data_IF_594086197570
#
_entry.id   IF_594086197570
#
_cell.length_a   1.000
_cell.length_b   1.000
_cell.length_c   1.000
_cell.angle_alpha   90.00
_cell.angle_beta   90.00
_cell.angle_gamma   90.00
#
_symmetry.space_group_name_H-M   'P 1'
#
loop_
_entity.id
_entity.type
_entity.pdbx_description
1 polymer ?
#
# COMPACT_ATOMS: atom_id res chain seq x y z
N UNK A 1 -10.22 15.54 -20.84
CA UNK A 1 -10.45 14.36 -20.18
C UNK A 1 -10.65 12.72 -21.04
N UNK A 2 -9.74 11.90 -21.30
CA UNK A 2 -10.23 10.84 -21.94
C UNK A 2 -11.46 9.75 -21.19
N UNK A 3 -11.58 9.52 -22.52
CA UNK A 3 -13.68 8.84 -22.05
C UNK A 3 -13.28 7.33 -21.44
N UNK A 4 -13.86 6.90 -20.30
CA UNK A 4 -13.53 5.58 -20.08
C UNK A 4 -13.73 5.26 -20.84
N UNK A 5 -13.73 3.73 -20.85
CA UNK A 5 -14.27 2.45 -21.41
C UNK A 5 -15.35 2.14 -21.18
N UNK A 6 -16.03 1.92 -22.60
CA UNK A 6 -17.59 1.51 -22.71
C UNK A 6 -18.13 0.46 -21.63
N UNK A 7 -17.53 -0.25 -21.48
CA UNK A 7 -17.38 -1.38 -20.74
C UNK A 7 -17.40 -1.38 -18.95
N UNK A 8 -16.28 -0.02 -19.16
CA UNK A 8 -16.41 0.08 -17.33
C UNK A 8 -17.53 1.32 -17.19
N UNK A 9 -17.91 2.08 -17.77
CA UNK A 9 -18.93 2.92 -18.10
C UNK A 9 -20.36 1.97 -17.76
N UNK A 10 -20.79 1.06 -18.56
CA UNK A 10 -21.91 0.17 -18.77
C UNK A 10 -21.96 -0.43 -16.99
N UNK A 11 -20.40 -1.35 -16.60
CA UNK A 11 -20.64 -2.07 -15.22
C UNK A 11 -20.57 -0.92 -14.16
N UNK A 12 -20.64 0.67 -14.16
CA UNK A 12 -20.70 1.57 -13.20
C UNK A 12 -22.06 2.02 -13.25
N UNK A 13 -22.93 2.58 -14.01
CA UNK A 13 -24.12 2.54 -13.94
C UNK A 13 -24.99 1.30 -13.75
N UNK A 14 -24.64 0.17 -14.05
CA UNK A 14 -25.66 -1.00 -13.73
C UNK A 14 -25.53 -1.31 -12.36
N UNK A 15 -24.06 -1.32 -11.66
CA UNK A 15 -23.75 -0.94 -9.98
C UNK A 15 -24.69 0.28 -9.68
N UNK A 16 -24.65 1.42 -10.00
CA UNK A 16 -25.96 2.37 -9.25
C UNK A 16 -27.13 1.79 -9.51
N UNK A 17 -27.74 1.33 -10.74
CA UNK A 17 -29.05 0.40 -10.90
C UNK A 17 -29.56 -0.55 -9.28
N UNK A 18 -28.09 -1.14 -9.46
CA UNK A 18 -28.22 -2.32 -8.52
C UNK A 18 -28.13 -1.76 -7.19
N UNK A 19 -27.80 -0.79 -6.57
CA UNK A 19 -27.62 0.04 -5.60
C UNK A 19 -29.14 0.86 -5.23
N UNK A 20 -29.65 1.83 -6.16
CA UNK A 20 -30.98 2.00 -5.85
C UNK A 20 -31.89 1.08 -5.91
N UNK A 21 -31.59 -0.31 -6.10
CA UNK A 21 -32.63 -1.41 -6.03
C UNK A 21 -32.73 -2.22 -4.76
N UNK A 22 -31.66 -2.53 -4.25
CA UNK A 22 -31.37 -2.49 -2.75
C UNK A 22 -31.45 -1.20 -1.84
N UNK A 23 -31.49 -0.54 -2.32
CA UNK A 23 -32.43 0.32 -1.13
C UNK A 23 -33.91 0.49 -1.24
N UNK A 24 -34.70 0.37 -2.47
CA UNK A 24 -36.00 -0.09 -2.80
C UNK A 24 -36.58 -1.27 -1.72
N UNK A 25 -35.52 -2.60 -2.26
CA UNK A 25 -35.57 -3.50 -1.40
C UNK A 25 -36.01 -3.75 0.28
N UNK A 26 -34.65 -2.54 0.75
CA UNK A 26 -34.65 -2.74 1.97
C UNK A 26 -35.27 -1.90 2.85
N UNK A 27 -36.26 -0.88 2.06
CA UNK A 27 -37.44 0.13 1.98
C UNK A 27 -38.40 -0.96 2.05
N UNK A 28 -38.71 -2.10 1.29
CA UNK A 28 -40.03 -2.65 1.18
C UNK A 28 -39.61 -4.11 2.42
N UNK A 29 -38.56 -4.32 2.36
CA UNK A 29 -38.28 -5.27 3.71
C UNK A 29 -38.70 -4.88 4.85
N UNK A 30 -38.28 -3.75 5.48
CA UNK A 30 -38.40 -3.19 6.45
C UNK A 30 -40.22 -2.45 6.57
N UNK A 31 -40.68 -2.38 5.80
CA UNK A 31 -42.27 -2.21 5.37
C UNK A 31 -42.90 -3.76 6.18
N UNK A 32 -42.81 -4.53 5.53
CA UNK A 32 -43.00 -5.98 5.47
C UNK A 32 -42.55 -6.73 7.20
N UNK A 33 -41.60 -6.09 7.37
CA UNK A 33 -41.19 -6.65 8.70
C UNK A 33 -42.26 -6.01 10.10
N UNK A 34 -42.82 -4.57 9.36
CA UNK A 34 -43.29 -4.35 10.70
C UNK A 34 -44.42 -4.82 10.11
N UNK A 35 -45.20 -4.99 9.11
CA UNK A 35 -46.34 -6.01 8.81
C UNK A 35 -46.97 -7.09 9.73
N UNK A 36 -45.19 -7.90 9.31
CA UNK A 36 -45.33 -9.44 10.14
C UNK A 36 -45.87 -8.92 11.71
N UNK A 37 -44.77 -8.12 12.34
CA UNK A 37 -44.89 -7.78 13.49
C UNK A 37 -46.63 -7.18 13.94
N UNK A 38 -47.64 -6.65 13.02
CA UNK A 38 -48.50 -6.34 13.17
C UNK A 38 -49.67 -7.38 13.13
N UNK A 39 -49.06 -8.47 12.04
CA UNK A 39 -50.04 -9.46 12.03
C UNK A 39 -50.23 -10.48 13.47
N UNK A 40 -48.44 -10.78 13.98
CA UNK A 40 -48.52 -11.30 14.79
C UNK A 40 -49.01 -10.73 16.28
N UNK A 41 -48.99 -9.43 16.48
CA UNK A 41 -49.67 -8.50 17.85
C UNK A 41 -50.99 -8.85 17.30
N UNK A 42 -51.61 -9.05 15.86
CA UNK A 42 -53.26 -8.98 16.36
C UNK A 42 -53.82 -10.84 16.12
N UNK A 43 -52.63 -11.30 16.67
CA UNK A 43 -52.99 -12.41 16.95
C UNK A 43 -54.11 -13.10 18.43
N UNK A 44 -55.39 -13.13 17.97
CA UNK A 44 -56.32 -13.62 18.97
C UNK A 44 -55.99 -14.55 19.96
N UNK A 45 -56.13 -14.09 21.57
CA UNK A 45 -56.23 -14.83 22.46
C UNK A 45 -56.70 -16.32 22.26
N UNK A 46 -56.07 -17.19 22.65
CA UNK A 46 -56.47 -18.52 22.59
C UNK A 46 -56.76 -19.02 21.47
N UNK A 47 -56.03 -18.52 20.23
CA UNK A 47 -56.37 -18.93 18.33
C UNK A 47 -56.72 -20.30 18.23
N UNK A 48 -56.46 -21.37 18.99
CA UNK A 48 -57.38 -22.39 18.90
C UNK A 48 -58.71 -22.35 19.22
N UNK A 49 -59.32 -21.78 20.00
CA UNK A 49 -60.86 -21.08 20.22
C UNK A 49 -61.39 -20.89 19.30
N UNK A 50 -61.39 -20.31 18.68
CA UNK A 50 -61.53 -19.72 17.72
C UNK A 50 -61.89 -20.25 16.50
N UNK A 51 -63.34 -19.86 15.50
CA UNK A 51 -63.42 -20.38 14.27
C UNK A 51 -62.22 -20.66 13.26
N UNK A 52 -62.77 -21.77 12.51
CA UNK A 52 -61.77 -22.53 11.78
C UNK A 52 -61.10 -21.70 10.77
N UNK A 53 -62.30 -20.38 10.49
CA UNK A 53 -62.28 -19.33 9.31
C UNK A 53 -60.60 -18.76 9.66
N UNK A 54 -61.62 -17.90 10.97
CA UNK A 54 -60.59 -16.97 11.73
C UNK A 54 -59.07 -17.37 11.57
N UNK A 55 -58.61 -18.88 12.33
CA UNK A 55 -57.53 -19.36 12.54
C UNK A 55 -56.44 -19.75 10.69
N UNK A 56 -57.71 -20.00 10.13
CA UNK A 56 -57.13 -20.32 8.47
C UNK A 56 -56.43 -18.55 7.89
N UNK A 57 -57.25 -17.86 8.81
CA UNK A 57 -57.04 -16.36 7.36
C UNK A 57 -55.62 -16.10 8.39
N UNK A 58 -55.49 -16.12 9.97
CA UNK A 58 -54.32 -15.69 10.74
C UNK A 58 -53.05 -16.40 9.97
N UNK A 59 -53.33 -17.94 10.07
CA UNK A 59 -52.32 -18.52 9.64
C UNK A 59 -51.45 -18.60 7.84
N UNK A 60 -52.65 -17.99 7.12
CA UNK A 60 -52.23 -17.45 5.69
C UNK A 60 -51.41 -16.03 5.71
N UNK A 61 -52.02 -15.07 6.41
CA UNK A 61 -51.84 -13.76 6.24
C UNK A 61 -49.99 -13.45 7.64
N UNK A 62 -50.22 -14.60 8.41
CA UNK A 62 -48.84 -14.90 8.71
C UNK A 62 -47.61 -15.39 7.78
N UNK A 63 -48.41 -16.60 7.07
CA UNK A 63 -47.12 -17.46 6.13
C UNK A 63 -46.88 -16.37 4.94
N UNK A 64 -48.09 -15.72 4.41
CA UNK A 64 -47.59 -14.92 3.07
C UNK A 64 -46.91 -13.90 3.29
N UNK A 65 -47.28 -12.86 4.50
CA UNK A 65 -46.26 -11.99 4.72
C UNK A 65 -44.36 -12.28 5.58
N UNK A 66 -44.35 -13.52 5.99
CA UNK A 66 -43.28 -14.55 6.17
C UNK A 66 -42.70 -15.06 4.84
N UNK A 67 -43.32 -15.33 3.82
CA UNK A 67 -42.82 -15.67 2.84
C UNK A 67 -42.00 -14.60 1.82
N UNK A 68 -42.90 -13.19 2.00
CA UNK A 68 -42.93 -12.10 1.12
C UNK A 68 -40.97 -11.67 1.69
N UNK A 69 -40.94 -11.86 2.89
CA UNK A 69 -39.60 -11.15 3.75
C UNK A 69 -38.58 -12.06 3.03
N UNK A 70 -38.93 -13.57 2.99
CA UNK A 70 -38.04 -14.37 2.82
C UNK A 70 -37.48 -14.20 1.02
N UNK A 71 -38.45 -14.16 0.54
CA UNK A 71 -38.35 -13.34 -0.96
C UNK A 71 -37.55 -11.89 -1.21
N UNK A 72 -37.78 -11.12 -0.42
CA UNK A 72 -37.06 -9.90 0.06
C UNK A 72 -35.69 -10.04 0.54
N UNK A 73 -35.19 -10.82 1.49
CA UNK A 73 -33.93 -11.56 1.54
C UNK A 73 -32.80 -11.97 1.10
N UNK A 74 -33.52 -13.14 -0.37
CA UNK A 74 -33.22 -13.94 -0.90
C UNK A 74 -32.88 -12.54 -2.53
N UNK A 75 -33.64 -11.22 -2.16
CA UNK A 75 -33.61 -10.49 -3.83
C UNK A 75 -32.43 -9.58 -3.13
N UNK A 76 -31.92 -9.07 -1.75
CA UNK A 76 -31.32 -8.27 -1.39
C UNK A 76 -29.60 -9.19 -1.34
N UNK A 77 -29.76 -10.89 -1.06
CA UNK A 77 -28.63 -11.44 -1.25
C UNK A 77 -28.18 -11.28 -2.70
N UNK A 78 -28.79 -11.53 -3.60
CA UNK A 78 -28.58 -11.78 -5.21
C UNK A 78 -28.10 -10.06 -5.30
N UNK A 79 -28.62 -9.01 -4.82
CA UNK A 79 -28.21 -7.87 -5.50
C UNK A 79 -26.88 -7.85 -4.96
N UNK A 80 -26.53 -8.15 -3.87
CA UNK A 80 -25.30 -7.61 -3.08
C UNK A 80 -24.35 -9.09 -3.84
N UNK A 81 -24.43 -9.67 -4.17
CA UNK A 81 -23.16 -10.60 -4.74
C UNK A 81 -23.14 -10.07 -5.98
N UNK A 82 -23.81 -9.52 -6.61
CA UNK A 82 -23.79 -9.06 -8.21
C UNK A 82 -22.93 -7.41 -8.00
N UNK A 83 -23.60 -6.53 -7.00
CA UNK A 83 -22.66 -5.72 -6.79
C UNK A 83 -21.33 -5.66 -6.38
N UNK A 84 -20.82 -6.61 -5.44
CA UNK A 84 -19.53 -6.86 -5.24
C UNK A 84 -18.84 -7.65 -6.73
N UNK A 85 -19.38 -8.15 -7.55
CA UNK A 85 -18.69 -8.84 -8.86
C UNK A 85 -18.82 -7.98 -9.58
N UNK A 86 -19.71 -7.06 -9.88
CA UNK A 86 -19.41 -5.65 -10.33
C UNK A 86 -18.24 -4.90 -10.41
N UNK A 87 -18.18 -4.58 -8.82
CA UNK A 87 -17.52 -3.87 -8.36
C UNK A 87 -15.97 -4.35 -8.51
N UNK A 88 -15.93 -5.54 -8.14
CA UNK A 88 -14.17 -6.23 -8.98
C UNK A 88 -13.74 -6.13 -9.77
N UNK A 89 -14.64 -6.65 -11.04
CA UNK A 89 -14.18 -5.99 -11.92
C UNK A 89 -14.27 -4.98 -12.70
N UNK A 90 -15.23 -3.87 -12.17
CA UNK A 90 -14.96 -1.99 -12.52
C UNK A 90 -13.40 -2.06 -11.99
N UNK A 91 -13.35 -2.37 -10.90
CA UNK A 91 -11.60 -1.71 -10.33
C UNK A 91 -10.41 -2.39 -11.18
N UNK A 92 -10.91 -3.74 -11.68
CA UNK A 92 -10.08 -4.11 -12.53
C UNK A 92 -9.66 -3.61 -13.64
N UNK A 93 -10.98 -2.86 -14.62
CA UNK A 93 -10.77 -2.48 -15.37
C UNK A 93 -10.40 -0.80 -15.57
N UNK A 94 -10.75 -0.65 -14.25
CA UNK A 94 -10.43 0.97 -13.65
C UNK A 94 -8.80 1.20 -13.60
N UNK A 95 -8.17 -0.05 -13.24
CA UNK A 95 -7.02 -0.21 -12.82
C UNK A 95 -6.45 0.07 -14.41
N UNK A 96 -6.60 -0.94 -15.17
CA UNK A 96 -5.77 -0.83 -16.82
C UNK A 96 -5.66 0.24 -17.18
N UNK A 97 -7.33 0.87 -17.10
CA UNK A 97 -6.96 2.03 -17.93
C UNK A 97 -6.16 3.47 -17.04
N UNK A 98 -6.40 3.72 -15.53
CA UNK A 98 -5.52 4.26 -14.85
C UNK A 98 -3.92 4.19 -15.61
N UNK A 99 -3.25 3.16 -15.55
CA UNK A 99 -2.42 2.56 -15.86
C UNK A 99 -2.04 3.15 -17.42
N UNK A 100 -2.83 3.21 -18.51
CA UNK A 100 -2.33 4.05 -19.61
C UNK A 100 -2.91 5.42 -19.37
N UNK A 101 -3.80 6.23 -19.10
CA UNK A 101 -4.41 7.42 -19.07
C UNK A 101 -4.16 8.01 -17.90
N UNK A 102 -3.54 7.89 -16.92
CA UNK A 102 -3.14 8.40 -15.65
C UNK A 102 -1.78 8.50 -15.11
N UNK A 103 -0.84 9.89 -15.44
CA UNK A 103 0.53 9.63 -15.54
C UNK A 103 0.46 10.07 -13.72
N UNK A 104 0.01 10.09 -12.74
CA UNK A 104 0.20 10.60 -11.23
C UNK A 104 0.52 8.71 -10.62
N UNK A 105 -0.84 7.83 -11.21
CA UNK A 105 -0.97 6.54 -11.32
C UNK A 105 0.43 5.53 -11.50
N UNK A 106 0.68 5.82 -12.77
CA UNK A 106 1.96 5.43 -13.67
C UNK A 106 3.39 5.82 -12.70
N UNK A 107 3.24 6.94 -12.15
CA UNK A 107 4.44 7.21 -11.64
C UNK A 107 4.17 6.42 -9.86
N UNK A 108 3.02 6.43 -9.51
CA UNK A 108 3.10 5.40 -8.19
C UNK A 108 3.31 4.51 -8.31
N UNK A 109 2.64 3.70 -9.20
CA UNK A 109 3.38 2.38 -9.84
C UNK A 109 4.81 1.96 -10.04
N UNK A 110 5.41 3.26 -11.23
CA UNK A 110 7.00 2.91 -11.00
C UNK A 110 7.67 3.41 -9.69
N UNK A 111 7.45 4.23 -8.79
CA UNK A 111 7.73 4.51 -7.34
C UNK A 111 7.78 3.08 -6.78
N UNK A 112 7.11 1.68 -6.73
CA UNK A 112 8.10 0.56 -5.96
C UNK A 112 8.39 0.60 -6.00
N UNK A 113 9.47 0.02 -6.95
CA UNK A 113 10.52 -0.30 -7.10
C UNK A 113 11.92 0.84 -6.61
N UNK A 114 11.53 1.63 -5.88
CA UNK A 114 12.38 2.05 -5.20
C UNK A 114 12.64 1.57 -3.71
N UNK A 115 11.99 0.95 -3.40
CA UNK A 115 12.48 0.14 -2.12
C UNK A 115 13.05 -0.67 -2.07
N UNK A 116 13.44 -1.67 -3.35
CA UNK A 116 13.89 -2.54 -4.01
C UNK A 116 15.44 -1.92 -4.26
N UNK A 117 15.41 -0.55 -4.92
CA UNK A 117 16.98 0.09 -5.20
C UNK A 117 17.49 0.55 -3.82
N UNK A 118 16.67 1.32 -3.14
CA UNK A 118 17.41 1.27 -1.72
C UNK A 118 18.08 0.66 -0.87
N UNK A 119 17.37 -0.73 -0.83
CA UNK A 119 17.72 -1.56 -0.08
C UNK A 119 18.91 -2.16 -0.35
N UNK A 120 18.89 -2.76 -2.34
CA UNK A 120 20.59 -2.84 -3.02
C UNK A 120 21.51 -1.76 -2.00
N UNK A 121 21.03 -0.64 -2.41
CA UNK A 121 22.05 0.29 -1.83
C UNK A 121 22.58 0.74 -0.32
N UNK A 122 21.70 0.05 0.42
CA UNK A 122 22.01 -0.02 1.77
C UNK A 122 23.02 -1.90 1.65
N UNK A 123 22.34 -2.31 0.88
CA UNK A 123 23.94 -4.25 1.13
C UNK A 123 25.01 -3.49 1.30
N UNK A 124 25.20 -2.66 0.09
CA UNK A 124 26.10 -2.14 -0.44
C UNK A 124 27.02 -1.35 0.22
N UNK A 125 26.47 -0.49 0.75
CA UNK A 125 26.75 0.61 1.56
C UNK A 125 27.69 -0.26 3.15
N UNK A 126 26.62 -1.51 3.50
CA UNK A 126 26.89 -1.92 4.35
C UNK A 126 28.40 -2.79 4.28
N UNK A 127 28.40 -3.34 2.73
CA UNK A 127 29.59 -4.50 1.97
C UNK A 127 31.03 -3.30 2.60
N UNK A 128 30.76 -2.52 2.25
CA UNK A 128 31.78 -1.04 1.64
C UNK A 128 32.11 -0.21 3.36
N UNK A 129 31.44 -0.59 4.21
CA UNK A 129 31.46 -0.17 5.60
C UNK A 129 32.13 -0.72 6.18
N UNK A 130 32.17 -2.18 5.82
CA UNK A 130 32.83 -3.18 6.78
C UNK A 130 34.37 -3.66 6.24
N UNK A 131 34.14 -3.23 5.04
CA UNK A 131 35.62 -3.22 4.06
C UNK A 131 36.57 -1.71 4.69
N UNK A 132 35.95 -0.83 4.91
CA UNK A 132 36.84 0.61 5.47
C UNK A 132 37.02 0.52 6.92
N UNK A 133 36.25 -0.09 7.82
CA UNK A 133 36.42 -0.50 9.48
C UNK A 133 37.33 -1.65 9.44
N UNK A 134 37.80 -2.66 8.56
CA UNK A 134 38.79 -3.55 8.44
C UNK A 134 40.30 -2.69 8.00
N UNK A 135 40.28 -1.85 7.68
CA UNK A 135 41.55 -1.49 6.52
C UNK A 135 41.83 -0.19 7.49
N UNK A 136 40.82 0.57 8.46
CA UNK A 136 41.14 1.55 9.55
C UNK A 136 41.66 0.71 10.79
N UNK A 137 41.51 -0.31 10.91
CA UNK A 137 41.59 -1.47 12.01
C UNK A 137 43.27 -2.02 11.75
N UNK A 138 43.26 -2.23 10.44
CA UNK A 138 44.76 -2.72 9.81
C UNK A 138 45.63 -1.21 10.03
N UNK A 139 45.36 -0.12 9.68
CA UNK A 139 46.00 1.01 9.65
C UNK A 139 46.52 1.39 11.17
N UNK A 140 45.40 1.22 12.24
CA UNK A 140 45.64 1.37 13.70
C UNK A 140 46.89 0.59 14.06
N UNK A 141 46.67 -0.71 14.16
CA UNK A 141 47.51 -1.19 14.46
C UNK A 141 49.34 -1.35 14.18
N UNK A 142 48.87 -0.83 12.98
CA UNK A 142 50.47 -0.52 12.43
C UNK A 142 50.75 0.73 12.44
N UNK A 143 50.12 1.89 13.25
CA UNK A 143 50.53 3.02 13.25
C UNK A 143 51.46 2.62 14.99
N UNK A 144 51.58 1.99 15.81
CA UNK A 144 52.21 2.18 16.81
C UNK A 144 53.66 2.08 16.47
N UNK A 145 53.57 0.70 15.69
CA UNK A 145 55.25 0.44 15.18
C UNK A 145 55.66 0.81 14.16
N UNK A 146 55.07 1.55 13.29
CA UNK A 146 55.71 2.20 12.23
C UNK A 146 56.14 3.61 12.63
N UNK A 147 55.51 3.98 13.42
CA UNK A 147 56.08 6.29 13.84
C UNK A 147 57.43 6.01 14.42
N UNK A 148 58.01 6.89 13.16
CA UNK A 148 59.03 7.66 13.62
C UNK A 148 59.02 8.43 14.48
N UNK A 149 59.66 8.58 15.70
CA UNK A 149 59.64 9.85 16.44
C UNK A 149 60.48 11.22 16.45
N UNK A 150 61.39 10.76 15.29
CA UNK A 150 62.58 11.67 15.27
C UNK A 150 62.14 12.01 14.21
N UNK A 151 61.61 11.66 12.99
CA UNK A 151 61.41 12.27 11.72
C UNK A 151 59.62 12.76 12.08
N UNK A 152 59.10 12.37 12.85
CA UNK A 152 57.52 12.58 13.06
C UNK A 152 56.65 12.30 11.88
N UNK A 153 56.93 10.85 11.45
CA UNK A 153 56.41 10.34 10.22
C UNK A 153 56.12 9.07 10.62
N UNK A 154 55.01 8.36 9.58
CA UNK A 154 55.06 7.21 9.41
C UNK A 154 55.63 6.61 8.53
N UNK A 155 55.92 4.70 8.76
CA UNK A 155 56.52 4.08 7.84
C UNK A 155 55.66 4.57 6.62
N UNK A 156 56.70 4.06 5.54
CA UNK A 156 55.87 3.32 4.18
C UNK A 156 54.92 2.51 4.21
N UNK A 157 55.02 1.35 5.06
CA UNK A 157 54.20 0.53 4.96
C UNK A 157 52.56 0.47 5.81
N UNK A 158 52.67 2.12 6.87
CA UNK A 158 51.76 2.48 7.84
C UNK A 158 50.83 3.29 6.76
N UNK A 159 51.79 4.20 5.91
CA UNK A 159 51.35 5.15 4.88
C UNK A 159 50.48 4.22 3.79
N UNK A 160 51.15 3.27 3.24
CA UNK A 160 50.04 2.12 2.30
C UNK A 160 48.82 2.26 3.16
N UNK A 161 49.00 1.60 4.67
CA UNK A 161 47.79 1.28 4.85
C UNK A 161 46.53 2.13 5.08
N UNK A 162 46.90 3.10 5.87
CA UNK A 162 46.23 4.58 6.03
C UNK A 162 45.74 5.18 4.58
N UNK A 163 46.45 4.54 2.89
CA UNK A 163 46.35 5.40 2.04
C UNK A 163 45.08 4.31 1.49
N UNK A 164 45.20 2.94 1.66
CA UNK A 164 43.50 1.90 1.45
C UNK A 164 43.10 1.94 2.39
N UNK A 165 42.93 2.57 3.85
CA UNK A 165 41.71 2.73 4.76
C UNK A 165 41.12 3.99 3.84
N UNK A 166 41.74 5.43 3.46
CA UNK A 166 41.26 6.49 2.56
C UNK A 166 40.37 5.91 1.51
N UNK A 167 41.25 5.03 0.28
CA UNK A 167 40.36 4.22 -0.42
C UNK A 167 39.18 3.42 -0.14
N UNK A 168 39.21 3.37 0.73
CA UNK A 168 37.87 2.51 1.65
C UNK A 168 36.90 3.33 1.88
N UNK A 169 37.17 4.23 2.49
CA UNK A 169 36.25 5.57 2.86
C UNK A 169 35.97 6.13 1.89
N UNK A 170 36.54 6.31 0.55
CA UNK A 170 35.63 6.85 -0.41
C UNK A 170 35.09 5.98 -0.89
N UNK A 171 34.98 4.92 -0.72
CA UNK A 171 33.67 4.06 -1.50
C UNK A 171 32.41 4.16 -0.43
N UNK A 172 32.58 4.37 0.97
CA UNK A 172 31.53 4.35 1.90
C UNK A 172 31.10 5.89 1.02
N UNK A 173 31.49 7.01 1.13
CA UNK A 173 31.28 8.25 0.93
C UNK A 173 30.19 7.98 -0.88
N UNK A 174 31.05 7.47 -1.41
CA UNK A 174 30.34 7.11 -2.71
C UNK A 174 28.94 6.41 -2.87
N UNK A 175 28.87 5.66 -2.01
CA UNK A 175 27.32 4.69 -1.49
C UNK A 175 26.48 5.29 -0.69
N UNK A 176 26.84 6.38 0.12
CA UNK A 176 26.16 7.33 0.83
C UNK A 176 25.31 8.66 -0.42
N UNK A 177 26.30 8.78 -0.83
CA UNK A 177 25.75 9.18 -2.11
C UNK A 177 24.89 9.18 -3.27
N UNK A 178 25.10 7.97 -3.58
CA UNK A 178 24.36 7.00 -4.32
C UNK A 178 23.35 6.63 -3.78
N UNK A 179 23.11 6.35 -2.82
CA UNK A 179 21.66 6.16 -1.72
C UNK A 179 20.67 7.45 -1.85
N UNK A 180 21.12 8.57 -1.43
CA UNK A 180 20.57 9.77 -1.19
C UNK A 180 20.47 10.54 -2.57
N UNK A 181 21.45 10.02 -4.00
CA UNK A 181 20.42 10.27 -5.40
C UNK A 181 19.16 9.50 -5.83
N UNK A 182 19.47 8.48 -5.04
CA UNK A 182 18.07 7.88 -5.05
C UNK A 182 16.35 7.95 -4.45
N UNK A 183 17.09 8.52 -3.25
CA UNK A 183 16.06 9.52 -2.41
C UNK A 183 15.62 10.71 -2.85
N UNK A 184 16.57 11.53 -3.88
CA UNK A 184 15.68 12.67 -4.50
C UNK A 184 15.39 12.41 -5.45
N UNK A 185 15.65 11.46 -6.46
CA UNK A 185 15.06 11.69 -7.71
C UNK A 185 13.46 10.53 -7.81
N UNK A 186 13.12 9.97 -6.22
CA UNK A 186 12.15 9.70 -5.51
C UNK A 186 11.25 10.75 -5.49
N UNK A 187 11.89 11.79 -4.55
CA UNK A 187 10.70 13.06 -4.32
C UNK A 187 10.96 13.87 -5.53
N UNK A 188 11.66 14.00 -6.31
CA UNK A 188 11.40 14.56 -7.11
C UNK A 188 10.19 14.05 -8.48
N UNK A 189 10.17 12.72 -8.38
CA UNK A 189 8.92 12.74 -9.14
C UNK A 189 7.88 12.30 -8.83
N UNK A 190 7.75 11.76 -7.27
CA UNK A 190 6.36 11.94 -6.61
C UNK A 190 5.95 13.25 -5.73
N UNK A 191 7.34 14.35 -5.81
CA UNK A 191 6.87 15.25 -4.86
C UNK A 191 5.55 16.06 -4.77
N UNK A 192 5.35 15.97 -6.01
CA UNK A 192 3.63 16.52 -6.43
C UNK A 192 2.29 16.16 -6.64
N UNK A 193 2.81 14.25 -5.79
CA UNK A 193 1.73 13.39 -6.21
C UNK A 193 1.40 12.98 -4.74
N UNK A 194 0.02 11.95 -5.11
CA UNK A 194 -0.21 11.83 -3.53
C UNK A 194 0.56 10.38 -3.05
N UNK A 195 1.64 10.19 -3.55
CA UNK A 195 2.07 8.64 -3.62
C UNK A 195 3.79 9.45 -3.31
N UNK A 196 3.62 10.74 -2.65
CA UNK A 196 4.83 11.52 -1.93
C UNK A 196 4.92 11.05 -0.56
N UNK A 197 5.78 10.03 -0.51
CA UNK A 197 6.68 8.80 0.58
C UNK A 197 8.08 9.61 1.33
N UNK A 198 8.55 10.35 1.92
CA UNK A 198 10.20 11.24 1.80
C UNK A 198 10.82 9.62 1.94
N UNK A 199 11.32 9.04 1.00
CA UNK A 199 12.87 8.39 1.21
C UNK A 199 13.88 8.91 2.36
N UNK A 200 13.97 7.82 3.58
CA UNK A 200 15.24 8.17 4.19
C UNK A 200 16.26 8.17 3.52
N UNK A 201 17.34 9.13 4.03
CA UNK A 201 19.23 9.66 3.85
C UNK A 201 19.45 8.97 4.86
N UNK A 202 20.82 9.10 4.03
CA UNK A 202 21.83 8.63 5.00
C UNK A 202 22.84 9.81 5.22
N UNK A 203 23.17 9.67 6.87
CA UNK A 203 24.31 11.32 6.73
C UNK A 203 25.75 11.41 6.28
N UNK A 204 25.60 12.15 5.49
CA UNK A 204 27.14 12.66 5.24
C UNK A 204 27.90 12.59 6.16
N UNK A 205 29.08 12.32 6.18
CA UNK A 205 30.16 11.94 6.63
C UNK A 205 31.67 11.92 5.81
N UNK A 206 32.16 13.53 6.40
CA UNK A 206 33.64 13.12 5.16
C UNK A 206 35.04 12.06 5.64
N UNK A 207 34.69 11.33 5.54
CA UNK A 207 35.06 10.15 6.48
C UNK A 207 36.72 9.69 5.28
N UNK A 208 37.08 10.14 4.45
CA UNK A 208 38.09 10.43 3.30
C UNK A 208 39.29 11.00 3.97
N UNK A 209 38.60 13.00 4.25
CA UNK A 209 38.89 13.69 4.76
C UNK A 209 39.29 13.29 5.84
N UNK A 210 38.91 12.64 7.03
CA UNK A 210 38.99 12.46 8.65
C UNK A 210 40.40 11.32 8.44
N UNK A 211 40.30 10.09 7.31
CA UNK A 211 41.37 9.42 7.42
C UNK A 211 43.10 10.21 6.79
N UNK A 212 42.74 11.08 5.79
CA UNK A 212 43.98 11.61 4.79
C UNK A 212 44.14 12.47 6.57
N UNK A 213 43.79 12.80 7.33
CA UNK A 213 44.14 13.78 8.66
C UNK A 213 44.83 13.04 9.38
N UNK A 214 44.54 11.71 9.94
CA UNK A 214 45.36 10.96 10.71
C UNK A 214 47.11 10.67 10.48
N UNK A 215 47.43 10.64 8.80
CA UNK A 215 48.58 10.49 8.84
C UNK A 215 49.17 12.21 9.28
N UNK A 216 48.92 12.85 9.45
CA UNK A 216 49.69 14.13 10.04
C UNK A 216 49.74 13.79 11.33
N UNK A 217 48.74 13.20 12.25
CA UNK A 217 48.72 13.02 13.34
C UNK A 217 49.43 12.42 14.26
N UNK A 218 50.06 12.93 15.17
CA UNK A 218 51.20 12.38 16.17
C UNK A 218 50.17 10.56 17.03
N UNK A 219 51.07 9.50 16.91
CA UNK A 219 50.17 8.21 16.93
C UNK A 219 49.08 8.08 18.04
N UNK A 220 49.11 8.69 19.08
CA UNK A 220 48.75 8.87 20.24
C UNK A 220 46.87 9.51 19.71
N UNK A 221 47.84 10.51 19.22
CA UNK A 221 45.69 11.38 18.12
C UNK A 221 45.32 10.57 17.33
N UNK A 222 46.29 9.89 16.38
CA UNK A 222 46.06 8.93 15.22
C UNK A 222 44.91 7.69 15.94
N UNK A 223 45.88 7.28 17.14
CA UNK A 223 44.79 6.23 17.71
C UNK A 223 43.58 6.77 18.29
N UNK A 224 43.35 7.43 18.42
CA UNK A 224 41.92 7.95 19.46
C UNK A 224 41.53 8.39 18.18
N UNK A 225 41.81 8.90 16.98
CA UNK A 225 41.09 9.12 15.47
C UNK A 225 40.39 7.77 15.00
N UNK A 226 41.24 7.04 15.16
CA UNK A 226 40.91 5.74 14.10
C UNK A 226 39.98 5.52 14.48
N UNK A 227 40.23 4.96 16.50
CA UNK A 227 39.15 4.17 16.64
C UNK A 227 37.76 4.98 17.17
N UNK A 228 37.89 6.52 17.37
CA UNK A 228 36.57 7.38 17.05
C UNK A 228 35.54 6.91 15.79
N UNK A 229 36.59 6.92 14.53
CA UNK A 229 35.86 6.65 12.99
C UNK A 229 35.45 5.09 12.92
N UNK A 230 36.61 4.25 13.75
CA UNK A 230 35.61 2.76 13.87
C UNK A 230 34.42 3.00 14.24
N UNK A 231 34.18 3.41 15.89
CA UNK A 231 33.19 3.33 16.51
C UNK A 231 32.19 3.69 15.57
N UNK A 232 32.19 5.15 15.72
CA UNK A 232 30.98 5.92 14.48
C UNK A 232 30.35 4.76 13.78
N UNK A 233 31.33 4.41 12.61
CA UNK A 233 30.64 3.33 11.37
C UNK A 233 30.26 1.97 12.20
N UNK A 234 30.76 1.39 13.09
CA UNK A 234 29.94 0.33 13.57
C UNK A 234 28.57 1.00 14.34
N UNK A 235 28.36 2.06 14.64
CA UNK A 235 27.08 2.20 15.76
C UNK A 235 26.06 2.95 14.49
N UNK A 236 26.77 3.16 13.18
CA UNK A 236 26.21 3.23 11.83
C UNK A 236 25.38 2.09 11.17
N UNK A 237 26.29 1.19 11.74
CA UNK A 237 25.88 -0.11 10.87
C UNK A 237 24.50 -0.91 12.11
N UNK A 238 25.23 -0.64 13.32
CA UNK A 238 24.32 -1.50 14.17
C UNK A 238 22.67 -0.82 14.78
N UNK A 239 22.90 0.69 14.81
CA UNK A 239 21.63 1.12 15.36
C UNK A 239 20.83 1.57 14.29
N UNK A 240 21.43 2.56 13.43
CA UNK A 240 21.29 3.16 12.42
C UNK A 240 20.46 2.41 11.36
N UNK A 241 21.35 1.62 10.37
CA UNK A 241 20.71 0.48 9.16
C UNK A 241 19.80 0.01 9.63
N UNK A 242 19.12 -0.64 10.92
CA UNK A 242 18.36 -1.55 11.18
C UNK A 242 16.71 -0.39 11.19
N UNK A 243 16.71 1.04 11.52
CA UNK A 243 16.30 1.77 12.03
C UNK A 243 15.81 1.72 10.58
N UNK A 244 16.64 2.30 9.64
CA UNK A 244 16.65 3.15 8.24
C UNK A 244 15.78 1.77 7.39
N UNK A 245 16.02 0.67 7.62
CA UNK A 245 15.36 -0.37 6.94
C UNK A 245 13.66 -0.40 7.41
N UNK A 246 13.76 -0.55 8.86
CA UNK A 246 12.49 -0.62 9.06
C UNK A 246 11.47 0.27 8.63
N UNK A 247 11.93 1.82 8.23
CA UNK A 247 11.38 2.91 7.95
C UNK A 247 11.29 2.50 6.59
N UNK A 248 11.90 2.23 5.96
CA UNK A 248 11.36 2.27 3.68
C UNK A 248 10.86 0.72 3.93
N UNK A 249 10.79 -0.27 5.00
CA UNK A 249 9.53 -1.04 4.76
C UNK A 249 8.49 -0.54 4.92
N UNK A 250 7.94 0.34 6.22
CA UNK A 250 6.64 0.60 6.16
C UNK A 250 6.51 1.60 5.52
N UNK A 251 6.83 2.53 4.73
CA UNK A 251 6.68 3.61 3.59
C UNK A 251 6.61 2.66 2.68
N UNK A 252 7.05 1.34 1.73
CA UNK A 252 7.23 0.60 1.04
C UNK A 252 5.24 0.26 0.89
N UNK A 253 5.19 -0.25 2.35
CA UNK A 253 3.75 -0.62 2.58
C UNK A 253 2.68 0.40 2.70
N UNK A 254 2.56 1.82 3.11
CA UNK A 254 2.15 2.87 2.99
C UNK A 254 1.89 3.12 1.48
N UNK A 255 2.68 2.85 0.49
CA UNK A 255 2.96 3.02 -1.06
C UNK A 255 1.84 1.99 -1.40
N UNK A 256 1.95 0.70 -1.06
CA UNK A 256 1.16 -0.42 -1.93
C UNK A 256 -0.22 -0.48 -1.46
N UNK A 257 -0.42 0.35 0.00
CA UNK A 257 -1.90 0.97 0.87
C UNK A 257 -2.09 1.72 0.15
N UNK A 258 -1.52 2.74 -0.44
CA UNK A 258 -2.35 4.29 -1.19
C UNK A 258 -2.54 3.29 -2.61
N UNK A 259 -1.27 2.77 -3.20
CA UNK A 259 -1.89 2.37 -4.82
C UNK A 259 -3.07 1.59 -4.96
N UNK A 260 -3.18 0.91 -4.12
CA UNK A 260 -4.21 -0.06 -3.89
C UNK A 260 -5.95 1.31 -3.52
N UNK A 261 -5.56 2.07 -2.35
CA UNK A 261 -6.77 3.29 -2.57
C UNK A 261 -6.89 3.98 -3.46
N UNK A 262 -5.86 4.46 -4.02
CA UNK A 262 -5.87 5.40 -5.30
C UNK A 262 -7.52 4.85 -6.56
N UNK A 263 -6.91 3.41 -6.48
CA UNK A 263 -8.07 3.06 -7.47
C UNK A 263 -9.16 2.85 -6.87
N UNK A 264 -9.78 2.57 -5.62
CA UNK A 264 -10.87 2.40 -4.91
C UNK A 264 -11.60 3.28 -4.91
N UNK A 265 -10.90 4.86 -4.43
CA UNK A 265 -10.97 6.08 -4.45
C UNK A 265 -11.81 6.96 -5.92
N UNK A 266 -10.95 6.62 -6.74
CA UNK A 266 -11.51 6.70 -8.14
C UNK A 266 -12.44 5.88 -8.57
N UNK A 267 -13.01 4.65 -8.14
CA UNK A 267 -14.02 4.13 -8.64
C UNK A 267 -15.21 4.52 -7.80
N UNK A 268 -15.10 5.21 -6.73
CA UNK A 268 -16.02 5.62 -5.30
C UNK A 268 -16.36 7.05 -6.26
N UNK A 269 -16.08 7.94 -6.96
CA UNK A 269 -15.96 8.73 -7.06
C UNK A 269 -17.15 8.71 -8.62
N UNK A 270 -16.41 7.94 -9.67
CA UNK A 270 -17.20 7.10 -10.92
C UNK A 270 -18.29 6.83 -10.49
N UNK A 271 -18.68 5.89 -9.87
CA UNK A 271 -19.78 4.99 -9.00
C UNK A 271 -20.84 6.16 -8.76
N UNK A 272 -20.58 7.09 -7.75
CA UNK A 272 -20.63 8.46 -6.97
C UNK A 272 -21.50 9.16 -8.00
N UNK A 273 -20.92 9.61 -9.14
CA UNK A 273 -21.24 10.15 -10.08
C UNK A 273 -22.32 9.28 -11.07
N UNK A 274 -22.01 8.23 -11.43
CA UNK A 274 -23.27 7.15 -12.31
C UNK A 274 -24.64 7.15 -11.36
N UNK A 275 -24.70 7.19 -9.93
CA UNK A 275 -26.17 7.03 -9.08
C UNK A 275 -26.48 8.38 -9.23
N UNK A 276 -25.72 9.11 -9.35
CA UNK A 276 -26.51 10.65 -9.32
C UNK A 276 -26.89 11.20 -10.57
N UNK A 277 -26.47 10.40 -11.73
CA UNK A 277 -26.62 10.90 -12.97
C UNK A 277 -27.19 10.07 -14.21
N UNK A 278 -27.06 8.90 -13.62
CA UNK A 278 -27.23 8.04 -14.90
C UNK A 278 -28.20 6.91 -14.46
N UNK A 279 -28.91 6.83 -13.38
CA UNK A 279 -30.23 6.28 -12.87
C UNK A 279 -31.37 6.70 -13.35
N UNK A 280 -32.18 5.80 -14.05
CA UNK A 280 -33.44 6.53 -14.18
C UNK A 280 -34.75 5.64 -13.81
N UNK A 281 -35.73 5.81 -12.39
CA UNK A 281 -36.57 5.24 -11.46
C UNK A 281 -37.23 4.31 -12.31
N UNK A 282 -37.68 4.23 -14.12
CA UNK A 282 -38.58 3.94 -14.61
C UNK A 282 -37.57 2.79 -15.13
N UNK A 283 -36.80 2.67 -15.17
CA UNK A 283 -35.96 1.19 -15.90
C UNK A 283 -35.20 0.44 -14.86
N UNK A 284 -35.50 0.55 -13.36
CA UNK A 284 -34.71 0.00 -12.27
C UNK A 284 -34.92 -1.49 -12.78
N UNK A 285 -36.15 -2.28 -12.46
CA UNK A 285 -36.58 -3.41 -12.85
C UNK A 285 -35.50 -3.94 -13.71
N UNK A 286 -35.93 -3.63 -15.32
CA UNK A 286 -35.43 -4.05 -16.41
C UNK A 286 -33.98 -4.40 -16.19
N UNK A 287 -33.14 -2.99 -16.05
CA UNK A 287 -31.88 -3.10 -15.90
C UNK A 287 -31.24 -4.12 -15.27
N UNK A 288 -31.75 -4.25 -14.20
CA UNK A 288 -31.57 -4.96 -12.47
C UNK A 288 -31.53 -6.75 -13.44
N UNK A 289 -32.87 -7.00 -13.66
CA UNK A 289 -33.36 -8.10 -14.46
C UNK A 289 -31.63 -8.29 -15.57
N UNK A 290 -31.72 -7.54 -16.70
CA UNK A 290 -30.74 -7.79 -17.53
C UNK A 290 -29.34 -8.07 -17.28
N UNK A 291 -28.84 -7.43 -15.83
CA UNK A 291 -27.44 -7.35 -14.96
C UNK A 291 -27.66 -8.76 -14.75
N UNK A 292 -28.75 -9.21 -13.81
CA UNK A 292 -29.16 -10.53 -13.80
C UNK A 292 -28.56 -11.86 -14.88
N UNK A 293 -29.40 -11.13 -15.90
CA UNK A 293 -29.04 -12.49 -16.76
C UNK A 293 -27.51 -12.62 -17.37
N UNK A 294 -26.81 -11.23 -17.32
CA UNK A 294 -25.86 -10.92 -18.23
C UNK A 294 -24.49 -11.63 -16.92
N UNK A 295 -24.98 -11.45 -15.79
CA UNK A 295 -23.88 -11.91 -14.72
C UNK A 295 -23.81 -12.86 -14.08
N UNK A 296 -25.19 -13.37 -13.41
CA UNK A 296 -25.44 -14.49 -13.01
C UNK A 296 -25.11 -16.03 -14.05
N UNK A 297 -25.62 -15.79 -14.93
CA UNK A 297 -25.83 -17.22 -15.96
C UNK A 297 -24.35 -17.65 -16.58
N UNK A 298 -23.11 -16.66 -16.47
CA UNK A 298 -21.90 -16.96 -16.65
C UNK A 298 -21.21 -17.41 -15.70
N UNK A 299 -21.34 -16.95 -14.20
CA UNK A 299 -21.00 -17.40 -12.85
C UNK A 299 -21.21 -19.06 -12.77
N UNK A 300 -22.48 -19.81 -13.16
CA UNK A 300 -22.43 -21.19 -13.20
C UNK A 300 -21.74 -22.29 -14.06
N UNK A 301 -21.42 -21.34 -15.00
CA UNK A 301 -20.54 -22.42 -15.87
C UNK A 301 -18.79 -22.30 -15.48
N UNK A 302 -18.16 -21.23 -14.74
CA UNK A 302 -16.95 -21.13 -14.03
C UNK A 302 -16.75 -22.27 -12.47
N UNK A 303 -17.60 -22.38 -12.70
CA UNK A 303 -17.73 -23.79 -10.75
C UNK A 303 -17.98 -25.09 -11.42
N UNK A 304 -18.79 -25.73 -12.58
CA UNK A 304 -18.09 -26.61 -13.19
C UNK A 304 -17.28 -27.08 -13.83
#
# INVERSE_FOLDING_TARGET
>A
MHKIPGALEDMLVRGAYLEHSARELEHSRREQAVRLETVKATQPPFLFLRPKETRVAFKVASRDTSEDLTALDKALAINKNLSDHLRTRSEELLEKWLRTHCEEYRLGLAAGHFSVDWEQSLMRFTEHAHMFIQALGSARNMAPAGYDRVRGVFSPSTYEAISNAHAAALRVEGEIVATNAIAEEHDKLLGKTVFNDPMPRLVQEPYAAVVAQIASLPPVAAQTEFTRVITAVEDLITRELDALRARVRDAAQEHAGRTHSYVRDAWNQLHAHAVAHSVDVEHIGAVVEQTERTYLVDSSFAMA
#
